data_IF_904293422708
#
_entry.id   IF_904293422708
#
_cell.length_a   1.000
_cell.length_b   1.000
_cell.length_c   1.000
_cell.angle_alpha   90.00
_cell.angle_beta   90.00
_cell.angle_gamma   90.00
#
_symmetry.space_group_name_H-M   'P 1'
#
loop_
_entity.id
_entity.type
_entity.pdbx_description
1 polymer ?
#
# COMPACT_ATOMS: atom_id res chain seq x y z
N UNK A 1 -13.95 27.10 24.38
CA UNK A 1 -13.58 26.64 26.04
C UNK A 1 -13.35 25.27 25.68
N UNK A 2 -12.28 24.96 26.55
CA UNK A 2 -11.71 23.65 26.35
C UNK A 2 -12.58 22.69 26.84
N UNK A 3 -13.04 21.74 26.29
CA UNK A 3 -13.77 20.52 26.87
C UNK A 3 -13.05 19.55 28.12
N UNK A 4 -13.56 19.48 29.15
CA UNK A 4 -12.57 18.88 30.18
C UNK A 4 -12.75 17.11 29.72
N UNK A 5 -11.76 16.68 29.85
CA UNK A 5 -11.63 15.35 29.25
C UNK A 5 -11.65 14.26 30.75
N UNK A 6 -13.05 13.42 30.65
CA UNK A 6 -12.99 12.22 31.65
C UNK A 6 -11.82 11.43 31.27
N UNK A 7 -10.99 10.82 32.70
CA UNK A 7 -10.32 9.50 32.16
C UNK A 7 -11.43 8.02 31.88
N UNK A 8 -10.68 7.36 31.43
CA UNK A 8 -11.43 6.02 31.20
C UNK A 8 -11.19 5.00 32.13
N UNK A 9 -12.89 4.94 32.79
CA UNK A 9 -13.14 3.65 33.77
C UNK A 9 -12.39 2.40 33.14
N UNK A 10 -11.58 1.44 34.55
CA UNK A 10 -10.97 0.08 34.57
C UNK A 10 -12.59 -0.48 34.45
N UNK A 11 -12.66 -1.71 33.29
CA UNK A 11 -13.62 -2.13 33.05
C UNK A 11 -13.18 -3.61 33.84
N UNK A 12 -14.48 -4.45 34.30
CA UNK A 12 -14.10 -6.11 34.61
C UNK A 12 -14.28 -7.46 33.75
N UNK A 13 -15.18 -6.84 32.63
CA UNK A 13 -15.58 -7.53 31.86
C UNK A 13 -16.14 -6.62 30.56
N UNK A 14 -15.71 -7.38 29.32
CA UNK A 14 -16.00 -6.93 27.99
C UNK A 14 -17.40 -6.66 28.02
N UNK A 15 -18.22 -7.02 28.02
CA UNK A 15 -19.81 -6.83 28.19
C UNK A 15 -19.83 -5.44 29.14
N UNK A 16 -19.13 -5.53 30.30
CA UNK A 16 -19.63 -3.90 31.15
C UNK A 16 -18.62 -2.91 29.78
N UNK A 17 -17.97 -2.99 29.61
CA UNK A 17 -17.61 -2.11 28.59
C UNK A 17 -18.04 -2.03 27.55
N UNK A 18 -18.73 -2.92 27.11
CA UNK A 18 -19.14 -2.84 25.68
C UNK A 18 -20.51 -1.69 25.93
N UNK A 19 -21.28 -2.21 27.50
CA UNK A 19 -22.77 -1.47 27.61
C UNK A 19 -22.32 0.22 28.81
N UNK A 20 -20.67 0.27 28.67
CA UNK A 20 -20.40 1.77 29.04
C UNK A 20 -20.43 2.43 27.57
N UNK A 21 -20.03 1.94 26.41
CA UNK A 21 -19.51 2.68 25.34
C UNK A 21 -20.97 2.87 24.57
N UNK A 22 -21.93 1.77 24.46
CA UNK A 22 -23.41 2.54 24.32
C UNK A 22 -24.12 3.56 24.68
N UNK A 23 -24.00 3.71 25.90
CA UNK A 23 -24.18 5.17 26.55
C UNK A 23 -23.19 6.18 26.61
N UNK A 24 -22.28 6.31 26.23
CA UNK A 24 -21.03 7.24 26.43
C UNK A 24 -20.35 7.57 25.22
N UNK A 25 -20.18 8.85 24.42
CA UNK A 25 -19.59 9.63 23.80
C UNK A 25 -18.13 9.16 23.89
N UNK A 26 -17.34 8.49 22.92
CA UNK A 26 -16.29 8.33 22.82
C UNK A 26 -14.91 9.94 23.09
N UNK A 27 -15.60 10.88 22.12
CA UNK A 27 -15.00 12.34 22.50
C UNK A 27 -15.08 12.95 23.82
N UNK A 28 -15.85 12.64 24.97
CA UNK A 28 -16.43 12.99 25.98
C UNK A 28 -14.74 12.43 26.91
N UNK A 29 -13.71 11.24 26.59
CA UNK A 29 -12.86 10.93 26.91
C UNK A 29 -11.17 11.16 26.53
N UNK A 30 -10.41 11.20 27.84
CA UNK A 30 -9.03 11.31 27.44
C UNK A 30 -8.25 9.93 26.98
N UNK A 31 -8.22 9.88 25.66
CA UNK A 31 -6.99 9.26 24.62
C UNK A 31 -5.87 9.25 25.09
N UNK A 32 -4.91 8.00 24.82
CA UNK A 32 -3.44 7.95 24.60
C UNK A 32 -3.00 8.65 23.39
N UNK A 33 -2.26 9.84 23.42
CA UNK A 33 -1.71 10.65 22.04
C UNK A 33 -1.21 9.45 21.48
N UNK A 34 -2.07 9.32 19.59
CA UNK A 34 -1.30 8.12 19.15
C UNK A 34 0.13 8.47 18.51
N UNK A 35 1.10 7.74 18.92
CA UNK A 35 2.32 7.84 18.26
C UNK A 35 2.59 8.90 17.01
N UNK A 36 3.83 9.39 17.53
CA UNK A 36 3.79 10.49 16.17
C UNK A 36 4.73 9.63 15.18
N UNK A 37 3.80 9.09 14.44
CA UNK A 37 4.68 8.31 13.03
C UNK A 37 4.76 9.62 12.09
N UNK A 38 6.66 9.34 11.51
CA UNK A 38 7.05 9.74 10.75
C UNK A 38 6.64 9.21 9.62
N UNK A 39 5.74 10.16 8.61
CA UNK A 39 5.85 9.48 7.37
C UNK A 39 6.87 10.07 6.87
N UNK A 40 7.53 9.10 5.92
CA UNK A 40 9.05 9.62 4.68
C UNK A 40 8.35 10.64 3.98
N UNK A 41 9.66 11.96 4.05
CA UNK A 41 9.36 13.16 3.38
C UNK A 41 9.37 12.81 1.67
N UNK A 42 10.09 11.44 1.77
CA UNK A 42 10.73 11.03 0.24
C UNK A 42 9.39 9.97 -0.60
N UNK A 43 8.35 9.95 0.17
CA UNK A 43 7.63 8.83 -0.91
C UNK A 43 7.64 9.24 -2.03
N UNK A 44 8.32 9.05 -3.12
CA UNK A 44 8.66 8.82 -4.28
C UNK A 44 7.66 7.79 -4.35
N UNK A 45 6.43 8.33 -5.26
CA UNK A 45 5.71 7.25 -5.64
C UNK A 45 6.73 6.53 -6.60
N UNK A 46 5.95 4.80 -6.23
CA UNK A 46 6.02 4.14 -6.89
C UNK A 46 5.99 4.24 -8.82
N UNK A 47 5.08 4.72 -8.95
CA UNK A 47 4.93 4.87 -10.17
C UNK A 47 5.76 6.16 -11.26
N UNK A 48 6.58 6.78 -10.32
CA UNK A 48 7.59 7.35 -10.81
C UNK A 48 8.49 6.70 -11.38
N UNK A 49 8.62 5.30 -11.41
CA UNK A 49 9.58 4.25 -11.97
C UNK A 49 9.00 3.71 -13.00
N UNK A 50 7.40 3.83 -12.95
CA UNK A 50 7.00 2.83 -14.09
C UNK A 50 6.72 3.98 -15.10
N UNK A 51 7.33 3.37 -16.34
CA UNK A 51 7.29 3.48 -17.90
C UNK A 51 6.46 3.18 -18.63
N UNK A 52 5.15 4.15 -18.88
CA UNK A 52 4.11 3.60 -19.54
C UNK A 52 4.76 3.25 -21.10
N UNK A 53 4.49 1.86 -21.78
CA UNK A 53 5.50 1.46 -23.17
C UNK A 53 3.55 1.48 -23.69
N UNK A 54 3.54 2.21 -25.38
CA UNK A 54 2.73 1.25 -25.86
C UNK A 54 2.97 0.37 -26.49
N UNK A 55 2.32 -0.56 -26.40
CA UNK A 55 2.31 -1.93 -27.87
C UNK A 55 0.92 -2.09 -28.40
N UNK A 56 1.14 -2.68 -29.48
CA UNK A 56 0.11 -3.35 -30.05
C UNK A 56 -0.51 -4.62 -29.85
N UNK A 57 -1.25 -4.78 -29.73
CA UNK A 57 -2.13 -6.46 -29.51
C UNK A 57 -1.28 -7.42 -29.53
N UNK A 58 -0.28 -7.42 -31.22
CA UNK A 58 0.18 -9.04 -31.24
C UNK A 58 1.68 -8.70 -30.53
N UNK A 59 1.81 -7.49 -30.30
CA UNK A 59 3.34 -7.84 -29.40
C UNK A 59 2.98 -7.72 -28.04
N UNK A 60 1.66 -7.31 -27.59
CA UNK A 60 0.97 -7.95 -25.98
C UNK A 60 0.91 -9.23 -25.69
N UNK A 61 0.56 -9.98 -26.74
CA UNK A 61 -0.23 -11.55 -26.93
C UNK A 61 1.32 -12.40 -26.74
N UNK A 62 2.05 -11.51 -27.36
CA UNK A 62 3.40 -13.01 -27.80
C UNK A 62 4.20 -12.19 -26.08
N UNK A 63 4.43 -11.30 -25.59
CA UNK A 63 4.83 -11.19 -24.14
C UNK A 63 4.31 -12.36 -23.42
N UNK A 64 2.44 -12.37 -23.48
CA UNK A 64 1.39 -12.82 -22.46
C UNK A 64 1.68 -14.56 -23.06
N UNK A 65 2.24 -14.74 -23.83
CA UNK A 65 2.61 -16.33 -24.06
C UNK A 65 3.66 -16.66 -23.59
N UNK A 66 5.04 -15.96 -24.03
CA UNK A 66 5.90 -16.28 -23.32
C UNK A 66 6.14 -16.24 -21.55
N UNK A 67 5.59 -15.05 -21.27
CA UNK A 67 4.75 -15.03 -19.76
C UNK A 67 4.35 -16.73 -19.11
N UNK A 68 3.49 -16.91 -20.04
CA UNK A 68 2.78 -17.92 -19.62
C UNK A 68 3.40 -19.03 -19.72
N UNK A 69 4.46 -19.25 -20.53
CA UNK A 69 5.77 -20.36 -20.50
C UNK A 69 6.43 -20.82 -19.70
N UNK A 70 6.72 -19.30 -19.47
CA UNK A 70 7.95 -18.92 -18.46
C UNK A 70 7.53 -19.33 -16.82
N UNK A 71 5.98 -19.08 -16.41
CA UNK A 71 5.47 -19.46 -15.03
C UNK A 71 6.10 -17.70 -14.42
N UNK A 72 5.85 -16.73 -15.37
CA UNK A 72 6.27 -15.14 -14.53
C UNK A 72 5.36 -14.19 -15.32
N UNK A 73 5.12 -12.77 -14.09
CA UNK A 73 4.24 -12.13 -15.04
C UNK A 73 4.58 -11.58 -15.87
N UNK A 74 3.80 -10.92 -17.12
CA UNK A 74 3.96 -10.18 -17.86
C UNK A 74 4.89 -9.53 -18.03
N UNK A 75 4.94 -7.99 -17.02
CA UNK A 75 5.93 -6.86 -16.73
C UNK A 75 7.41 -7.60 -16.44
N UNK A 76 7.52 -8.63 -16.10
CA UNK A 76 8.66 -9.47 -15.83
C UNK A 76 9.02 -9.97 -16.56
N UNK A 77 8.50 -10.46 -17.56
CA UNK A 77 8.83 -11.01 -18.72
C UNK A 77 9.28 -9.52 -19.89
N UNK A 78 8.33 -8.63 -19.94
CA UNK A 78 8.74 -7.50 -20.52
C UNK A 78 10.03 -6.99 -20.72
N UNK A 79 10.01 -6.60 -18.93
CA UNK A 79 11.80 -6.20 -18.51
C UNK A 79 13.09 -7.24 -18.94
N UNK A 80 12.70 -8.33 -19.08
CA UNK A 80 13.84 -9.03 -19.08
C UNK A 80 13.87 -9.14 -20.71
N UNK A 81 13.10 -9.22 -21.47
CA UNK A 81 13.34 -9.13 -23.13
C UNK A 81 13.71 -7.61 -23.36
N UNK A 82 13.36 -6.69 -22.99
CA UNK A 82 14.39 -5.20 -23.07
C UNK A 82 15.35 -5.23 -22.62
N UNK A 83 16.01 -5.81 -21.84
CA UNK A 83 17.02 -6.01 -20.76
C UNK A 83 17.93 -6.70 -22.06
N UNK A 84 17.44 -8.01 -22.46
CA UNK A 84 18.38 -9.19 -23.26
C UNK A 84 18.90 -8.07 -24.84
N UNK A 85 17.50 -7.14 -25.26
CA UNK A 85 17.80 -6.77 -26.54
C UNK A 85 18.69 -5.46 -26.51
N UNK A 86 18.76 -4.99 -25.22
CA UNK A 86 19.54 -3.93 -24.53
C UNK A 86 21.20 -4.22 -24.97
N UNK A 87 21.51 -5.44 -24.14
CA UNK A 87 22.80 -6.05 -23.81
C UNK A 87 23.27 -6.27 -25.29
N UNK A 88 22.38 -7.12 -26.84
CA UNK A 88 22.62 -7.44 -27.40
C UNK A 88 23.53 -5.86 -28.51
N UNK A 89 22.29 -4.78 -28.40
CA UNK A 89 22.74 -3.45 -28.67
C UNK A 89 24.16 -3.12 -28.09
N UNK A 90 25.12 -3.36 -26.82
CA UNK A 90 26.09 -2.74 -25.86
C UNK A 90 25.94 -1.57 -25.55
N UNK A 91 23.91 -1.22 -25.19
CA UNK A 91 23.64 0.30 -24.48
C UNK A 91 23.74 0.00 -22.91
N UNK A 92 24.05 -1.27 -22.23
CA UNK A 92 24.09 -1.61 -21.55
C UNK A 92 24.95 -3.24 -21.13
#
# INVERSE_FOLDING_TARGET
MKKKLKTVPNFKSIEEEANFWDTHDTEDYQWESAPEVKFSKNLKSIYQKVVPIRLDESTKKAIEKVAKEKGIGISTTARMLIRERLHELKVI
#
